data_IF_651545242736
#
_entry.id   IF_651545242736
#
_cell.length_a   1.000
_cell.length_b   1.000
_cell.length_c   1.000
_cell.angle_alpha   90.00
_cell.angle_beta   90.00
_cell.angle_gamma   90.00
#
_symmetry.space_group_name_H-M   'P 1'
#
loop_
_entity.id
_entity.type
_entity.pdbx_description
1 polymer ?
#
# COMPACT_ATOMS: atom_id res chain seq x y z
N UNK A 1 -34.21 -56.41 -9.19
CA UNK A 1 -33.06 -56.80 -8.68
C UNK A 1 -32.67 -55.17 -9.67
N UNK A 2 -32.27 -53.90 -8.98
CA UNK A 2 -31.97 -52.32 -9.15
C UNK A 2 -30.55 -52.17 -8.80
N UNK A 3 -29.82 -51.87 -9.82
CA UNK A 3 -28.33 -51.48 -9.88
C UNK A 3 -28.41 -50.38 -9.03
N UNK A 4 -28.02 -49.98 -8.05
CA UNK A 4 -27.63 -47.99 -7.33
C UNK A 4 -26.79 -47.69 -8.46
N UNK A 5 -26.84 -46.30 -8.25
CA UNK A 5 -25.99 -45.74 -9.04
C UNK A 5 -24.61 -45.66 -8.70
N UNK A 6 -23.80 -45.36 -9.53
CA UNK A 6 -22.13 -45.79 -9.04
C UNK A 6 -21.91 -44.63 -8.24
N UNK A 7 -21.29 -44.18 -7.70
CA UNK A 7 -20.57 -42.91 -6.70
C UNK A 7 -19.42 -43.17 -7.39
N UNK A 8 -19.20 -42.41 -8.54
CA UNK A 8 -17.91 -41.89 -9.05
C UNK A 8 -17.20 -41.14 -7.78
N UNK A 9 -16.02 -41.57 -7.22
CA UNK A 9 -15.07 -41.50 -6.23
C UNK A 9 -14.01 -40.77 -7.06
N UNK A 10 -14.20 -39.30 -6.66
CA UNK A 10 -13.39 -38.09 -6.52
C UNK A 10 -12.09 -38.49 -6.67
N UNK A 11 -10.99 -38.30 -7.05
CA UNK A 11 -9.30 -38.15 -6.65
C UNK A 11 -9.15 -37.66 -5.44
N UNK A 12 -8.39 -38.44 -4.74
CA UNK A 12 -7.74 -37.81 -3.28
C UNK A 12 -6.94 -36.71 -3.57
N UNK A 13 -6.52 -36.11 -4.85
CA UNK A 13 -5.97 -35.20 -5.13
C UNK A 13 -6.44 -33.90 -5.40
N UNK A 14 -7.73 -34.19 -5.91
CA UNK A 14 -8.68 -33.46 -6.63
C UNK A 14 -9.83 -32.59 -5.25
N UNK A 15 -10.02 -33.93 -4.52
CA UNK A 15 -10.69 -33.50 -3.24
C UNK A 15 -9.35 -32.32 -1.94
N UNK A 16 -8.21 -32.54 -2.35
CA UNK A 16 -7.11 -31.94 -1.33
C UNK A 16 -7.16 -30.62 -2.21
N UNK A 17 -7.07 -30.22 -3.93
CA UNK A 17 -7.23 -29.24 -4.35
C UNK A 17 -8.38 -28.17 -4.28
N UNK A 18 -9.71 -29.19 -4.21
CA UNK A 18 -10.99 -28.25 -3.76
C UNK A 18 -10.80 -28.25 -2.37
N UNK A 19 -10.38 -28.30 -1.04
CA UNK A 19 -10.04 -28.30 0.29
C UNK A 19 -9.04 -27.17 0.29
N UNK A 20 -8.55 -26.93 -0.36
CA UNK A 20 -7.02 -26.26 0.01
C UNK A 20 -7.56 -24.29 -0.76
N UNK A 21 -8.31 -24.52 -2.22
CA UNK A 21 -9.39 -23.60 -2.63
C UNK A 21 -10.25 -22.80 -1.59
N UNK A 22 -11.50 -23.53 -1.38
CA UNK A 22 -11.71 -23.41 -0.11
C UNK A 22 -11.66 -22.44 1.21
N UNK A 23 -9.89 -23.25 2.02
CA UNK A 23 -9.82 -22.51 2.46
C UNK A 23 -9.06 -21.39 1.98
N UNK A 24 -8.22 -20.96 1.33
CA UNK A 24 -8.33 -20.09 0.66
C UNK A 24 -9.16 -18.86 0.21
N UNK A 25 -10.01 -19.01 -0.27
CA UNK A 25 -11.41 -18.24 -0.47
C UNK A 25 -11.92 -17.68 0.80
N UNK A 26 -12.22 -19.26 2.01
CA UNK A 26 -12.60 -18.89 2.71
C UNK A 26 -11.88 -17.90 3.75
N UNK A 27 -10.81 -17.97 3.64
CA UNK A 27 -9.96 -17.01 4.37
C UNK A 27 -9.67 -15.46 3.98
N UNK A 28 -9.94 -15.58 2.18
CA UNK A 28 -9.79 -14.42 1.50
C UNK A 28 -11.14 -13.02 2.00
N UNK A 29 -12.10 -13.78 2.45
CA UNK A 29 -13.40 -12.97 2.86
C UNK A 29 -13.56 -12.92 4.09
N UNK A 30 -12.42 -13.19 5.12
CA UNK A 30 -12.43 -13.29 6.49
C UNK A 30 -12.63 -11.73 6.81
N UNK A 31 -13.89 -11.54 7.84
CA UNK A 31 -14.29 -10.27 8.31
C UNK A 31 -13.85 -10.46 9.83
N UNK A 32 -13.05 -9.45 10.16
CA UNK A 32 -12.64 -9.23 11.84
C UNK A 32 -13.63 -8.68 12.08
N UNK A 33 -14.28 -8.92 13.16
CA UNK A 33 -15.78 -8.27 13.97
C UNK A 33 -15.41 -7.42 14.87
N UNK A 34 -13.77 -6.96 15.25
CA UNK A 34 -13.65 -6.68 16.95
C UNK A 34 -13.26 -5.22 16.70
N UNK A 35 -12.78 -4.62 15.55
CA UNK A 35 -12.22 -3.44 15.88
C UNK A 35 -13.84 -2.05 15.77
N UNK A 36 -14.32 -1.41 16.35
CA UNK A 36 -15.45 -0.07 16.40
C UNK A 36 -14.83 1.08 15.61
N UNK A 37 -15.92 1.15 14.67
CA UNK A 37 -15.46 2.51 13.95
C UNK A 37 -14.93 3.34 15.04
N UNK A 38 -13.89 3.98 14.05
CA UNK A 38 -13.24 5.43 14.19
C UNK A 38 -13.65 6.51 13.68
N UNK A 39 -14.60 7.40 13.87
CA UNK A 39 -15.21 9.12 13.00
C UNK A 39 -14.13 9.38 12.86
N UNK A 40 -12.85 9.59 13.55
CA UNK A 40 -12.02 10.57 13.40
C UNK A 40 -11.01 10.18 12.62
N UNK A 41 -10.75 9.20 12.74
CA UNK A 41 -9.69 8.61 11.44
C UNK A 41 -10.35 9.02 10.67
N UNK A 42 -11.76 8.36 10.15
CA UNK A 42 -12.57 8.36 8.50
C UNK A 42 -12.66 10.06 8.41
N UNK A 43 -12.82 11.04 9.46
CA UNK A 43 -13.02 12.24 8.94
C UNK A 43 -11.72 12.76 8.78
N UNK A 44 -10.17 12.75 9.03
CA UNK A 44 -9.18 13.01 9.08
C UNK A 44 -9.09 12.54 7.24
N UNK A 45 -8.86 11.52 6.84
CA UNK A 45 -8.75 10.78 5.65
C UNK A 45 -9.46 11.43 4.76
N UNK A 46 -11.04 11.82 5.06
CA UNK A 46 -12.18 12.05 4.16
C UNK A 46 -11.88 13.78 4.00
N UNK A 47 -11.43 14.32 5.14
CA UNK A 47 -11.42 16.11 4.60
C UNK A 47 -9.99 16.12 3.89
N UNK A 48 -8.95 15.18 4.59
CA UNK A 48 -7.46 15.20 4.14
C UNK A 48 -7.46 15.08 2.73
N UNK A 49 -8.32 14.37 1.83
CA UNK A 49 -8.55 14.47 0.48
C UNK A 49 -9.12 15.24 -0.03
N UNK A 50 -10.57 15.44 0.30
CA UNK A 50 -12.01 16.14 -0.18
C UNK A 50 -11.98 17.29 -0.29
N UNK A 51 -11.02 18.10 0.44
CA UNK A 51 -10.80 19.34 0.46
C UNK A 51 -10.03 19.84 -0.54
N UNK A 52 -8.56 19.11 -0.55
CA UNK A 52 -7.77 19.42 -1.65
C UNK A 52 -8.37 19.50 -2.93
N UNK A 53 -9.31 18.57 -3.17
CA UNK A 53 -10.28 18.06 -5.00
C UNK A 53 -11.11 19.23 -4.80
N UNK A 54 -11.61 19.46 -3.92
CA UNK A 54 -12.86 20.45 -4.02
C UNK A 54 -12.28 21.92 -3.90
N UNK A 55 -10.97 22.03 -3.73
CA UNK A 55 -10.54 23.46 -3.90
C UNK A 55 -10.34 23.24 -5.59
N UNK A 56 -9.63 22.38 -5.72
CA UNK A 56 -9.26 22.18 -7.56
C UNK A 56 -10.58 22.38 -8.09
N UNK A 57 -11.33 21.72 -7.79
CA UNK A 57 -12.89 21.74 -8.78
C UNK A 57 -13.31 23.06 -9.10
N UNK A 58 -13.43 23.56 -7.95
CA UNK A 58 -13.55 25.33 -7.57
C UNK A 58 -12.83 26.06 -8.39
N UNK A 59 -11.69 25.88 -8.63
CA UNK A 59 -10.72 26.54 -9.17
C UNK A 59 -10.98 26.71 -10.80
N UNK A 60 -11.69 25.00 -11.18
CA UNK A 60 -11.45 24.77 -12.94
C UNK A 60 -9.84 23.41 -12.95
N UNK A 61 -9.11 23.66 -12.04
CA UNK A 61 -8.21 22.98 -12.28
C UNK A 61 -8.33 21.66 -10.85
N UNK A 62 -9.13 20.10 -11.38
CA UNK A 62 -9.09 19.30 -10.66
C UNK A 62 -7.73 18.38 -10.27
N UNK A 63 -7.15 18.44 -11.20
CA UNK A 63 -5.82 17.85 -11.33
C UNK A 63 -5.11 18.43 -10.61
N UNK A 64 -4.87 19.72 -10.00
CA UNK A 64 -3.95 19.90 -9.15
C UNK A 64 -4.22 19.53 -7.67
N UNK A 65 -6.19 19.53 -7.56
CA UNK A 65 -6.34 19.31 -6.47
C UNK A 65 -6.24 17.56 -6.08
N UNK A 66 -6.46 16.70 -7.31
CA UNK A 66 -5.82 15.28 -7.02
C UNK A 66 -4.72 14.56 -6.78
N UNK A 67 -3.26 15.71 -7.49
CA UNK A 67 -2.15 15.87 -6.98
C UNK A 67 -2.07 15.97 -5.22
N UNK A 68 -2.71 17.17 -5.05
CA UNK A 68 -2.53 16.84 -3.40
C UNK A 68 -3.10 16.33 -2.60
N UNK A 69 -4.02 15.81 -2.91
CA UNK A 69 -4.65 14.32 -2.29
C UNK A 69 -4.25 13.23 -2.55
N UNK A 70 -3.01 13.29 -3.08
CA UNK A 70 -1.94 11.98 -2.98
C UNK A 70 -1.43 12.36 -2.26
N UNK A 71 -0.71 13.11 -1.78
CA UNK A 71 0.17 13.94 -0.62
C UNK A 71 -0.99 13.31 0.34
N UNK A 72 -2.17 13.89 0.66
CA UNK A 72 -3.12 13.68 2.03
C UNK A 72 -3.19 11.73 2.01
N UNK A 73 -3.14 11.42 1.20
CA UNK A 73 -3.83 9.81 1.54
C UNK A 73 -2.52 9.02 2.20
N UNK A 74 -1.50 9.64 1.87
CA UNK A 74 0.08 9.09 2.37
C UNK A 74 0.03 9.34 3.63
N UNK A 75 -0.61 10.68 4.64
CA UNK A 75 -0.75 11.28 5.93
C UNK A 75 -1.99 10.76 6.92
N UNK A 76 -3.05 10.52 6.08
CA UNK A 76 -4.09 11.19 6.89
C UNK A 76 -4.61 9.65 7.32
N UNK A 77 -3.84 8.20 7.00
CA UNK A 77 -3.98 7.08 7.15
C UNK A 77 -3.53 6.57 8.90
N UNK A 78 -2.54 7.83 9.48
CA UNK A 78 -1.73 7.67 10.53
C UNK A 78 -3.01 6.94 11.65
N UNK A 79 -2.38 5.85 12.39
CA UNK A 79 -2.70 5.63 13.61
C UNK A 79 -2.71 6.55 14.62
N UNK A 80 -3.94 7.06 15.45
CA UNK A 80 -3.66 7.77 16.78
C UNK A 80 -3.29 7.06 18.12
N UNK A 81 -2.01 8.34 18.21
CA UNK A 81 -0.91 7.91 19.03
C UNK A 81 -1.72 7.76 20.77
N UNK A 82 -0.73 7.22 21.69
CA UNK A 82 -1.31 7.40 23.21
C UNK A 82 -1.24 8.79 23.85
N UNK A 83 -0.48 9.70 23.40
CA UNK A 83 -0.38 10.56 23.79
C UNK A 83 0.10 11.83 22.67
N UNK A 84 -0.22 13.26 22.41
CA UNK A 84 -0.02 14.12 21.61
C UNK A 84 1.01 14.13 21.08
N UNK A 85 2.25 13.73 22.02
CA UNK A 85 4.23 13.98 21.38
C UNK A 85 4.03 12.93 20.28
N UNK A 86 3.49 11.88 20.94
CA UNK A 86 3.83 10.65 20.03
C UNK A 86 2.68 10.75 18.39
N UNK A 87 0.71 11.44 18.56
CA UNK A 87 0.41 11.59 17.26
C UNK A 87 1.38 12.42 16.43
N UNK A 88 2.38 13.44 17.31
CA UNK A 88 2.79 14.06 16.35
C UNK A 88 4.26 13.67 15.74
N UNK A 89 4.34 12.88 16.39
CA UNK A 89 5.86 12.01 16.01
C UNK A 89 5.59 10.71 14.91
N UNK A 90 4.40 10.46 14.84
CA UNK A 90 3.88 9.96 13.98
C UNK A 90 3.18 10.16 12.76
N UNK A 91 2.78 11.81 12.93
CA UNK A 91 2.44 12.62 11.71
C UNK A 91 3.64 12.84 11.01
N UNK A 92 4.96 13.27 11.86
CA UNK A 92 5.56 14.23 10.67
C UNK A 92 6.28 13.01 10.41
N UNK A 93 6.81 11.91 10.69
CA UNK A 93 7.40 10.87 10.18
C UNK A 93 6.58 10.59 9.18
N UNK A 94 5.35 10.27 8.87
CA UNK A 94 4.81 10.25 7.64
C UNK A 94 4.88 11.01 6.57
N UNK A 95 4.70 12.37 7.41
CA UNK A 95 4.75 13.54 6.23
C UNK A 95 6.60 13.60 5.67
N UNK A 96 7.25 13.61 6.56
CA UNK A 96 8.77 13.43 5.96
C UNK A 96 8.91 12.26 4.99
N UNK A 97 8.08 10.96 5.18
CA UNK A 97 8.50 9.80 4.15
C UNK A 97 7.76 10.63 2.69
N UNK A 98 6.51 10.66 2.66
CA UNK A 98 5.68 11.26 1.57
C UNK A 98 5.96 12.09 0.91
N UNK A 99 7.17 13.10 1.71
CA UNK A 99 7.96 14.37 0.87
C UNK A 99 9.30 13.71 0.87
N UNK A 100 10.10 12.65 1.03
CA UNK A 100 11.12 12.15 0.49
C UNK A 100 11.06 11.11 -0.27
N UNK A 101 9.82 10.52 -0.29
CA UNK A 101 9.07 10.23 -1.83
C UNK A 101 8.97 10.10 -2.79
N UNK A 102 8.35 11.62 -2.65
CA UNK A 102 7.71 12.37 -4.05
C UNK A 102 9.24 13.12 -4.44
N UNK A 103 9.85 13.50 -3.69
CA UNK A 103 11.20 14.03 -4.20
C UNK A 103 11.89 12.82 -4.62
N UNK A 104 12.21 12.37 -3.89
CA UNK A 104 13.00 11.27 -4.66
C UNK A 104 12.02 10.40 -5.93
N UNK A 105 10.87 10.26 -6.29
CA UNK A 105 10.38 10.27 -7.57
C UNK A 105 10.31 10.93 -8.66
N UNK A 106 10.47 12.54 -8.34
CA UNK A 106 10.84 13.17 -9.00
C UNK A 106 11.98 13.67 -10.03
N UNK A 107 13.11 13.06 -9.28
CA UNK A 107 14.30 13.06 -9.32
C UNK A 107 14.38 11.89 -10.25
N UNK A 108 14.36 10.67 -10.01
CA UNK A 108 14.35 9.35 -10.61
C UNK A 108 13.81 9.29 -11.90
N UNK A 109 12.15 10.14 -11.96
CA UNK A 109 11.73 10.53 -13.48
C UNK A 109 12.82 11.22 -14.26
N UNK A 110 12.93 11.93 -14.10
CA UNK A 110 14.35 12.82 -14.97
C UNK A 110 15.03 11.76 -15.83
N UNK A 111 15.30 10.66 -15.26
CA UNK A 111 16.39 9.47 -16.08
C UNK A 111 15.46 8.89 -17.04
N UNK A 112 14.58 9.43 -17.42
CA UNK A 112 13.64 8.74 -18.29
C UNK A 112 13.85 6.87 -18.47
N UNK A 113 14.01 6.07 -19.48
CA UNK A 113 14.06 4.75 -19.30
C UNK A 113 15.32 4.25 -18.03
N UNK A 114 16.34 4.44 -17.45
CA UNK A 114 16.83 4.54 -16.67
C UNK A 114 16.07 4.93 -14.89
N UNK A 115 15.06 5.24 -14.85
CA UNK A 115 14.33 5.66 -13.95
C UNK A 115 13.79 4.45 -13.11
N UNK A 116 13.68 3.57 -13.78
CA UNK A 116 13.57 1.94 -13.00
C UNK A 116 14.31 1.24 -12.23
N UNK A 117 16.02 1.61 -12.69
CA UNK A 117 16.66 1.17 -12.14
C UNK A 117 16.92 1.88 -10.50
N UNK A 118 16.74 3.35 -10.82
CA UNK A 118 16.90 4.21 -9.86
C UNK A 118 15.92 4.02 -8.49
N UNK A 119 14.61 3.56 -9.10
CA UNK A 119 13.48 2.94 -8.25
C UNK A 119 14.23 1.69 -7.07
N UNK A 120 14.68 0.70 -8.04
CA UNK A 120 15.73 -0.55 -7.70
C UNK A 120 16.53 0.13 -6.37
N UNK A 121 17.26 1.04 -6.83
CA UNK A 121 18.00 0.80 -5.96
C UNK A 121 17.70 1.81 -4.77
N UNK A 122 16.44 2.97 -5.06
CA UNK A 122 16.34 3.74 -3.54
C UNK A 122 15.50 2.90 -3.10
N UNK A 123 14.65 1.94 -3.88
CA UNK A 123 13.68 0.67 -2.67
C UNK A 123 14.55 0.31 -1.76
N UNK A 124 16.05 -1.05 -2.53
CA UNK A 124 16.68 -1.39 -2.11
C UNK A 124 17.77 -0.88 -1.07
N UNK A 125 18.03 0.71 -0.72
CA UNK A 125 18.65 1.13 0.48
C UNK A 125 17.24 1.37 1.14
N UNK A 126 16.31 1.54 1.39
CA UNK A 126 15.23 2.09 2.14
C UNK A 126 15.13 1.12 2.53
N UNK A 127 14.77 -0.52 2.05
CA UNK A 127 14.56 -1.54 2.47
C UNK A 127 16.31 -2.13 3.71
N UNK A 128 16.72 -2.21 3.36
CA UNK A 128 18.27 -2.25 4.50
C UNK A 128 18.02 -0.87 5.33
N UNK A 129 18.04 -0.01 5.07
CA UNK A 129 17.69 1.30 6.89
C UNK A 129 16.26 0.70 7.41
N UNK A 130 15.74 0.17 6.18
CA UNK A 130 14.56 -0.06 7.64
C UNK A 130 14.78 -1.41 8.50
N UNK A 131 15.98 -1.95 8.24
CA UNK A 131 16.23 -3.03 9.36
C UNK A 131 17.01 -2.02 10.70
N UNK A 132 17.01 -0.99 10.60
CA UNK A 132 18.00 -0.59 11.91
C UNK A 132 16.42 -0.26 13.38
N UNK A 133 15.52 0.08 12.85
CA UNK A 133 14.48 -0.15 14.18
C UNK A 133 13.06 -0.32 13.58
N UNK A 134 12.05 -0.65 14.23
CA UNK A 134 10.81 -0.38 13.97
C UNK A 134 9.99 0.41 13.06
N UNK A 135 10.10 1.62 13.91
CA UNK A 135 9.88 2.60 13.35
C UNK A 135 10.18 2.84 11.65
N UNK A 136 11.55 3.07 11.40
CA UNK A 136 12.34 2.86 10.27
C UNK A 136 11.81 1.81 9.40
N UNK A 137 11.51 0.65 9.80
CA UNK A 137 10.84 -0.38 9.10
C UNK A 137 9.78 0.19 8.20
N UNK A 138 8.30 0.79 9.24
CA UNK A 138 7.38 0.81 8.97
C UNK A 138 7.72 1.98 7.81
N UNK A 139 8.35 3.46 7.93
CA UNK A 139 8.94 4.81 7.41
C UNK A 139 9.24 4.00 5.84
N UNK A 140 10.26 3.32 5.92
CA UNK A 140 10.93 2.04 4.67
C UNK A 140 9.94 1.87 3.86
N UNK A 141 8.68 1.19 4.15
CA UNK A 141 7.65 0.47 3.58
C UNK A 141 7.23 1.43 2.71
N UNK A 142 6.32 2.42 3.71
CA UNK A 142 5.84 3.69 2.83
C UNK A 142 6.27 4.32 2.15
N UNK A 143 8.15 4.42 2.14
CA UNK A 143 8.75 5.40 0.99
C UNK A 143 9.01 5.15 0.18
N UNK A 144 9.01 3.15 -0.12
CA UNK A 144 8.98 2.37 -1.39
C UNK A 144 7.49 2.59 -2.04
N UNK A 145 6.28 2.40 -1.27
CA UNK A 145 5.23 2.13 -1.42
C UNK A 145 4.79 3.48 -2.17
N UNK A 146 5.15 4.93 -1.54
CA UNK A 146 5.12 6.46 -2.20
C UNK A 146 5.84 6.94 -3.43
N UNK A 147 7.26 6.15 -3.29
CA UNK A 147 8.34 6.44 -4.37
C UNK A 147 7.57 5.75 -5.69
N UNK A 148 7.35 4.59 -5.60
CA UNK A 148 6.66 3.89 -6.82
C UNK A 148 5.80 4.34 -7.15
N UNK A 149 4.28 5.01 -6.41
CA UNK A 149 3.76 5.34 -7.10
C UNK A 149 3.77 7.17 -7.50
N UNK A 150 4.85 7.43 -6.83
CA UNK A 150 4.88 8.94 -7.16
C UNK A 150 5.78 8.68 -8.57
N UNK A 151 6.79 7.82 -8.68
CA UNK A 151 7.01 7.82 -10.21
C UNK A 151 6.41 7.50 -11.46
N UNK A 152 5.09 6.59 -11.26
CA UNK A 152 4.11 6.65 -12.28
C UNK A 152 3.59 7.88 -12.29
N UNK A 153 3.42 8.52 -11.60
CA UNK A 153 2.83 10.22 -11.59
C UNK A 153 3.53 11.30 -11.94
N UNK A 154 4.97 10.75 -11.31
CA UNK A 154 5.92 11.90 -12.15
C UNK A 154 6.30 11.63 -13.46
N UNK A 155 6.16 10.70 -14.28
CA UNK A 155 6.89 10.26 -15.58
C UNK A 155 6.36 10.73 -16.69
N UNK A 156 4.70 11.23 -16.28
CA UNK A 156 3.43 11.72 -16.76
C UNK A 156 3.77 13.13 -16.80
N UNK A 157 4.39 13.80 -15.54
CA UNK A 157 3.66 15.28 -15.01
C UNK A 157 4.93 15.94 -15.54
N UNK A 158 4.81 17.43 -16.53
CA UNK A 158 6.05 17.87 -16.91
C UNK A 158 6.54 18.24 -16.01
N UNK A 159 5.59 19.33 -15.41
CA UNK A 159 6.53 20.21 -14.02
C UNK A 159 6.23 19.45 -13.00
N UNK A 160 7.47 18.88 -12.47
CA UNK A 160 8.02 17.71 -11.89
C UNK A 160 7.90 18.50 -10.23
N UNK A 161 8.33 19.65 -10.12
CA UNK A 161 8.80 20.30 -9.23
C UNK A 161 7.19 20.75 -8.67
N UNK A 162 6.76 21.51 -9.28
CA UNK A 162 5.03 21.32 -8.33
C UNK A 162 4.54 20.41 -8.60
N UNK A 163 4.31 19.27 -8.85
CA UNK A 163 3.60 17.82 -8.39
C UNK A 163 4.63 17.45 -6.85
N UNK A 164 5.91 17.35 -6.85
CA UNK A 164 6.42 17.47 -5.05
C UNK A 164 5.68 18.77 -4.36
N UNK A 165 5.61 19.75 -4.93
CA UNK A 165 4.78 21.06 -4.14
C UNK A 165 3.59 20.65 -3.51
N UNK A 166 2.47 20.19 -4.72
CA UNK A 166 1.37 19.85 -4.18
C UNK A 166 1.51 18.58 -3.61
N UNK A 167 1.64 17.42 -4.00
CA UNK A 167 2.03 16.29 -2.87
C UNK A 167 2.52 17.29 -1.24
N UNK A 168 3.37 17.84 -1.16
CA UNK A 168 3.76 18.24 0.16
C UNK A 168 2.33 18.81 0.89
N UNK A 169 1.88 19.87 0.11
CA UNK A 169 0.82 20.92 0.78
C UNK A 169 -0.28 20.14 1.41
N UNK A 170 -0.92 18.77 -0.15
CA UNK A 170 -1.94 18.00 0.98
C UNK A 170 -1.20 16.77 1.86
N UNK A 171 -0.30 16.97 1.88
CA UNK A 171 0.35 15.85 3.07
C UNK A 171 0.57 16.90 4.47
N UNK A 172 0.86 17.84 4.05
CA UNK A 172 0.93 18.67 5.65
C UNK A 172 -0.73 19.02 6.16
N UNK A 173 -1.54 19.20 4.78
CA UNK A 173 -3.03 19.58 4.72
C UNK A 173 -3.45 18.32 6.26
N UNK A 174 -3.20 17.25 5.45
CA UNK A 174 -3.32 16.00 6.15
C UNK A 174 -3.27 16.01 7.61
N UNK A 175 -1.91 16.02 7.89
CA UNK A 175 -1.24 16.31 8.95
C UNK A 175 -1.99 17.11 9.79
N UNK A 176 -2.33 18.27 9.03
CA UNK A 176 -3.24 19.24 10.14
C UNK A 176 -4.80 19.15 10.28
N UNK A 177 -4.96 18.32 9.39
CA UNK A 177 -6.88 17.52 9.99
C UNK A 177 -6.41 16.48 11.05
N UNK A 178 -5.08 16.12 11.09
CA UNK A 178 -5.07 14.75 12.26
C UNK A 178 -4.36 15.37 13.50
N UNK A 179 -4.07 16.37 13.34
CA UNK A 179 -3.62 17.08 14.94
C UNK A 179 -4.94 17.45 15.05
N UNK A 180 -5.74 18.68 13.81
CA UNK A 180 -6.85 18.61 14.99
C UNK A 180 -7.67 18.29 15.04
N UNK A 181 -7.95 16.97 14.83
CA UNK A 181 -9.02 16.02 14.52
C UNK A 181 -8.57 15.61 16.04
N UNK A 182 -7.58 14.68 16.33
CA UNK A 182 -7.01 14.08 17.30
C UNK A 182 -7.03 14.98 18.54
N UNK A 183 -6.95 16.24 18.34
CA UNK A 183 -6.68 16.78 19.84
C UNK A 183 -8.30 17.40 20.12
N UNK A 184 -9.39 17.40 19.07
CA UNK A 184 -11.08 17.39 19.44
C UNK A 184 -11.24 15.74 19.91
N UNK A 185 -10.91 15.01 19.10
CA UNK A 185 -11.59 13.32 19.63
C UNK A 185 -10.98 13.32 21.01
N UNK A 186 -9.64 13.82 21.26
CA UNK A 186 -9.33 13.87 22.43
C UNK A 186 -10.18 14.07 23.90
N UNK A 187 -10.31 15.24 23.42
CA UNK A 187 -11.27 16.65 24.27
C UNK A 187 -13.17 15.76 24.69
N UNK A 188 -13.15 15.12 23.68
CA UNK A 188 -14.34 14.54 23.87
C UNK A 188 -14.54 12.91 23.55
N UNK A 189 -13.36 12.15 24.00
CA UNK A 189 -13.24 10.46 24.58
C UNK A 189 -13.46 10.47 22.91
N UNK A 190 -13.37 10.34 21.67
CA UNK A 190 -14.11 9.83 20.65
C UNK A 190 -13.21 9.20 20.36
N UNK A 191 -13.13 7.76 19.86
CA UNK A 191 -12.58 6.88 19.11
C UNK A 191 -11.35 6.04 19.96
N UNK A 192 -10.96 5.15 18.93
CA UNK A 192 -9.95 4.43 19.24
C UNK A 192 -8.14 4.78 19.69
N UNK A 193 -7.59 4.31 20.54
CA UNK A 193 -6.27 4.95 21.10
C UNK A 193 -5.55 3.39 20.86
N UNK A 194 -4.42 3.70 19.94
CA UNK A 194 -3.36 2.99 19.62
C UNK A 194 -2.82 2.73 21.23
N UNK A 195 -2.43 1.65 21.31
CA UNK A 195 -2.08 1.24 22.44
C UNK A 195 -0.29 1.48 21.75
N UNK A 196 0.68 2.18 22.81
CA UNK A 196 1.94 2.56 22.28
C UNK A 196 2.66 1.89 22.50
N UNK A 197 2.79 0.63 21.45
CA UNK A 197 4.28 -0.29 21.67
C UNK A 197 5.34 0.65 22.54
N UNK A 198 5.74 -0.05 23.80
CA UNK A 198 7.25 0.33 24.16
C UNK A 198 8.23 0.75 23.71
N UNK A 199 8.55 1.88 23.48
CA UNK A 199 9.95 2.00 22.36
C UNK A 199 11.14 1.56 23.01
N UNK A 200 11.80 0.76 22.57
CA UNK A 200 12.96 0.47 22.92
C UNK A 200 13.60 1.13 23.44
N UNK A 201 13.90 1.46 24.46
CA UNK A 201 14.60 2.21 25.40
C UNK A 201 15.76 2.11 25.46
N UNK A 202 16.65 1.53 24.02
CA UNK A 202 17.95 1.32 23.55
C UNK A 202 18.61 3.04 23.09
N UNK A 203 20.06 3.22 22.97
CA UNK A 203 20.43 4.44 22.75
C UNK A 203 20.21 4.51 21.32
N UNK A 204 21.07 5.25 20.49
CA UNK A 204 21.24 5.17 18.88
C UNK A 204 22.33 3.92 18.96
N UNK A 205 23.28 4.30 19.62
CA UNK A 205 24.59 3.74 19.22
C UNK A 205 24.48 2.34 19.40
N UNK A 206 23.48 1.53 20.44
CA UNK A 206 23.36 0.00 20.62
C UNK A 206 22.15 0.06 19.27
N UNK A 207 21.38 0.53 18.85
CA UNK A 207 20.52 0.20 17.75
C UNK A 207 21.52 0.16 16.30
N UNK A 208 22.76 1.21 16.04
CA UNK A 208 23.49 0.97 15.36
C UNK A 208 24.43 0.11 15.18
N UNK A 209 24.66 -0.16 16.52
CA UNK A 209 25.68 -1.72 16.60
C UNK A 209 24.96 -2.88 16.10
N UNK A 210 23.85 -3.01 16.62
CA UNK A 210 22.48 -4.26 16.29
C UNK A 210 22.69 -4.51 15.19
N UNK A 211 21.92 -3.17 14.32
CA UNK A 211 22.10 -3.29 12.98
C UNK A 211 23.55 -3.65 11.74
N UNK A 212 24.53 -3.42 12.38
CA UNK A 212 25.95 -3.61 11.66
C UNK A 212 25.88 -5.19 11.58
N UNK A 213 25.63 -5.42 12.79
CA UNK A 213 25.82 -6.54 13.29
C UNK A 213 24.79 -7.48 12.31
N UNK A 214 23.45 -7.31 12.18
CA UNK A 214 22.19 -7.75 11.54
C UNK A 214 23.00 -7.67 9.90
N UNK A 215 23.23 -6.58 10.03
CA UNK A 215 23.71 -6.40 8.13
C UNK A 215 24.99 -7.44 7.48
N UNK A 216 25.49 -8.70 8.61
CA UNK A 216 26.31 -9.37 8.26
C UNK A 216 25.50 -10.92 8.12
N UNK A 217 24.35 -10.96 8.97
CA UNK A 217 23.51 -11.93 8.38
C UNK A 217 22.47 -12.38 7.21
N UNK A 218 22.10 -13.21 6.73
CA UNK A 218 21.89 -13.54 5.16
C UNK A 218 19.72 -13.01 5.47
N UNK A 219 19.76 -12.91 6.84
CA UNK A 219 18.42 -12.89 7.31
C UNK A 219 17.91 -11.38 7.39
N UNK A 220 18.76 -10.42 7.08
CA UNK A 220 18.77 -9.39 6.53
C UNK A 220 18.54 -8.36 5.61
N UNK A 221 18.87 -9.51 4.86
CA UNK A 221 19.52 -9.48 3.06
C UNK A 221 18.20 -9.84 2.73
N UNK A 222 17.57 -10.79 3.15
CA UNK A 222 16.54 -11.67 2.53
C UNK A 222 14.76 -10.41 1.96
N UNK A 223 14.74 -9.78 2.94
CA UNK A 223 13.42 -8.79 2.40
C UNK A 223 13.95 -7.97 1.13
N UNK A 224 15.34 -7.02 1.53
CA UNK A 224 16.02 -6.08 0.20
C UNK A 224 15.80 -7.08 -1.09
N UNK A 225 17.08 -8.22 -0.56
CA UNK A 225 17.12 -8.70 -2.19
C UNK A 225 15.50 -9.17 -2.78
N UNK A 226 14.75 -9.63 -2.26
CA UNK A 226 13.65 -10.42 -2.58
C UNK A 226 12.53 -9.26 -3.04
N UNK A 227 12.45 -8.00 -2.56
CA UNK A 227 11.78 -6.89 -3.16
C UNK A 227 12.45 -6.38 -3.95
N UNK A 228 14.17 -5.81 -3.97
CA UNK A 228 14.75 -5.28 -5.50
C UNK A 228 14.66 -6.25 -6.80
N UNK A 229 15.01 -7.77 -6.51
CA UNK A 229 14.92 -8.12 -7.77
C UNK A 229 13.21 -8.84 -7.93
N UNK A 230 12.48 -8.63 -7.27
CA UNK A 230 10.93 -8.54 -8.19
C UNK A 230 10.66 -7.01 -8.36
N UNK A 231 11.08 -5.93 -8.41
CA UNK A 231 11.30 -4.79 -8.56
C UNK A 231 11.70 -4.92 -10.29
N UNK A 232 12.85 -5.39 -10.38
CA UNK A 232 13.98 -5.68 -11.38
C UNK A 232 13.26 -6.24 -12.76
N UNK A 233 12.41 -7.28 -11.69
CA UNK A 233 11.88 -8.29 -12.84
C UNK A 233 10.27 -7.40 -13.35
N UNK A 234 9.79 -6.24 -12.76
CA UNK A 234 8.89 -5.54 -13.10
C UNK A 234 9.02 -4.69 -14.15
N UNK A 235 10.14 -4.20 -13.59
CA UNK A 235 11.46 -2.81 -14.31
C UNK A 235 11.17 -3.74 -16.12
N UNK A 236 11.58 -4.93 -15.85
CA UNK A 236 11.84 -5.92 -17.01
C UNK A 236 11.02 -5.76 -17.91
N UNK A 237 9.74 -6.24 -17.07
CA UNK A 237 8.63 -6.42 -17.96
C UNK A 237 8.08 -5.16 -18.80
N UNK A 238 8.19 -4.10 -17.97
CA UNK A 238 7.13 -2.62 -18.25
C UNK A 238 8.36 -2.40 -19.66
N UNK A 239 9.45 -2.77 -19.52
CA UNK A 239 10.53 -2.37 -20.84
C UNK A 239 10.35 -2.96 -21.87
N UNK A 240 9.54 -4.37 -21.81
CA UNK A 240 9.47 -5.59 -22.54
C UNK A 240 7.82 -5.34 -23.58
N UNK A 241 7.17 -4.43 -22.76
CA UNK A 241 5.90 -4.19 -23.06
C UNK A 241 5.22 -2.85 -22.72
N UNK A 242 5.99 -1.86 -23.79
CA UNK A 242 5.75 -0.09 -23.15
C UNK A 242 4.52 0.05 -24.16
N UNK A 243 3.38 -0.69 -24.34
CA UNK A 243 2.13 -0.18 -24.36
C UNK A 243 1.09 -0.68 -23.76
N UNK A 244 1.19 -1.08 -22.53
CA UNK A 244 0.58 -1.44 -21.48
C UNK A 244 0.99 -0.93 -19.89
N UNK A 245 0.02 -0.08 -19.41
CA UNK A 245 0.59 0.43 -18.28
C UNK A 245 0.82 -0.11 -16.85
N UNK A 246 2.31 -1.07 -17.42
CA UNK A 246 2.55 -2.02 -16.41
C UNK A 246 3.35 -1.66 -14.98
N UNK A 247 3.79 -0.39 -15.01
CA UNK A 247 3.72 0.36 -13.81
C UNK A 247 3.26 0.14 -13.08
N UNK A 248 2.51 -0.19 -12.64
CA UNK A 248 1.54 -0.83 -11.50
C UNK A 248 1.46 -2.26 -11.26
N UNK A 249 3.20 -3.01 -11.67
CA UNK A 249 3.40 -4.15 -11.42
C UNK A 249 4.48 -3.89 -10.12
N UNK A 250 5.45 -2.96 -10.08
CA UNK A 250 5.95 -2.45 -9.45
C UNK A 250 4.81 -1.59 -7.85
N UNK A 251 4.42 -1.41 -8.34
CA UNK A 251 3.12 -0.79 -6.86
C UNK A 251 2.83 -1.92 -6.38
N UNK A 252 2.22 -3.26 -7.01
CA UNK A 252 1.84 -4.03 -6.23
C UNK A 252 2.29 -5.02 -5.89
N UNK A 253 3.80 -5.08 -6.50
CA UNK A 253 5.34 -5.71 -5.83
C UNK A 253 5.49 -5.20 -4.43
N UNK A 254 5.66 -4.16 -4.55
CA UNK A 254 5.77 -2.98 -3.21
C UNK A 254 5.28 -3.02 -2.14
N UNK A 255 3.60 -3.13 -2.45
CA UNK A 255 2.46 -3.67 -1.36
C UNK A 255 2.72 -5.01 -0.88
N UNK A 256 3.02 -6.17 -2.02
CA UNK A 256 2.82 -7.77 -1.39
C UNK A 256 3.86 -7.95 -1.13
N UNK A 257 5.09 -7.53 -1.03
CA UNK A 257 6.52 -7.69 0.00
C UNK A 257 6.37 -6.94 0.63
N UNK A 258 6.26 -7.90 1.95
CA UNK A 258 6.31 -7.98 3.37
C UNK A 258 7.81 -8.62 3.92
N UNK A 259 7.87 -7.90 5.24
CA UNK A 259 9.07 -8.22 6.00
C UNK A 259 8.82 -9.77 6.31
N UNK A 260 7.44 -10.04 7.12
CA UNK A 260 7.11 -10.78 7.67
C UNK A 260 5.98 -11.49 6.74
N UNK A 261 6.08 -12.70 6.12
CA UNK A 261 5.84 -13.38 5.23
C UNK A 261 4.43 -14.64 5.63
N UNK A 262 4.07 -14.87 7.42
CA UNK A 262 3.46 -16.05 7.61
C UNK A 262 2.21 -16.18 7.16
N UNK A 263 1.42 -15.31 6.49
CA UNK A 263 0.24 -15.48 5.34
C UNK A 263 0.13 -14.70 4.62
N UNK A 264 1.50 -14.71 3.39
CA UNK A 264 1.70 -14.33 2.35
C UNK A 264 0.42 -14.66 0.84
N UNK A 265 0.22 -15.93 1.21
CA UNK A 265 -0.58 -16.70 -0.06
C UNK A 265 -2.51 -15.94 0.22
N UNK A 266 -2.58 -16.21 1.46
CA UNK A 266 -4.16 -15.51 1.47
C UNK A 266 -4.14 -13.74 1.08
N UNK A 267 -2.68 -12.99 2.28
CA UNK A 267 -2.60 -11.99 1.62
C UNK A 267 -2.37 -11.67 -0.22
N UNK A 268 -2.11 -12.03 -0.75
CA UNK A 268 -2.09 -11.96 -2.31
C UNK A 268 -3.68 -12.03 -2.92
N UNK A 269 -3.92 -13.37 -2.69
CA UNK A 269 -5.27 -13.80 -2.84
C UNK A 269 -6.53 -12.79 -2.12
N UNK A 270 -6.24 -12.37 -1.11
CA UNK A 270 -7.46 -10.96 -0.76
C UNK A 270 -7.04 -9.99 -1.77
N UNK A 271 -5.77 -9.85 -2.23
CA UNK A 271 -5.38 -8.31 -2.81
C UNK A 271 -5.85 -8.55 -4.14
N UNK A 272 -5.69 -9.99 -5.08
CA UNK A 272 -5.86 -10.02 -6.31
C UNK A 272 -7.69 -10.01 -6.46
N UNK A 273 -8.42 -10.52 -5.17
CA UNK A 273 -9.34 -10.76 -5.75
C UNK A 273 -10.20 -9.15 -5.08
N UNK A 274 -9.83 -8.09 -4.23
CA UNK A 274 -9.85 -7.28 -3.76
C UNK A 274 -9.45 -6.06 -5.26
N UNK A 275 -8.67 -6.11 -5.95
CA UNK A 275 -8.04 -5.39 -7.27
C UNK A 275 -9.06 -5.85 -8.30
N UNK A 276 -9.65 -6.91 -8.15
CA UNK A 276 -10.41 -7.12 -9.18
C UNK A 276 -12.04 -6.55 -8.98
N UNK A 277 -12.23 -6.97 -8.14
CA UNK A 277 -13.74 -5.96 -7.40
C UNK A 277 -13.31 -4.44 -7.45
N UNK A 278 -12.62 -4.15 -7.10
CA UNK A 278 -12.01 -2.13 -7.33
C UNK A 278 -11.95 -1.48 -8.85
N UNK A 279 -11.76 -2.89 -9.68
CA UNK A 279 -11.63 -2.20 -10.84
C UNK A 279 -12.68 -2.32 -11.61
N UNK A 280 -13.92 -3.07 -11.34
CA UNK A 280 -15.28 -2.99 -11.34
C UNK A 280 -15.73 -2.32 -10.77
N UNK A 281 -15.70 -1.79 -9.97
CA UNK A 281 -16.49 -0.65 -9.14
C UNK A 281 -15.72 0.51 -9.81
N UNK A 282 -14.39 0.37 -10.52
CA UNK A 282 -14.19 2.06 -11.18
C UNK A 282 -14.51 1.68 -12.21
N UNK A 283 -15.02 0.48 -13.42
CA UNK A 283 -15.64 0.73 -14.24
C UNK A 283 -16.71 1.09 -14.31
N UNK A 284 -17.45 0.67 -13.02
CA UNK A 284 -19.19 1.50 -12.65
C UNK A 284 -19.10 2.91 -12.52
N UNK A 285 -18.08 3.22 -11.68
CA UNK A 285 -17.78 5.05 -11.53
C UNK A 285 -18.00 5.61 -12.70
N UNK A 286 -16.91 4.97 -13.83
CA UNK A 286 -16.54 5.51 -15.20
C UNK A 286 -17.18 5.45 -16.26
N UNK A 287 -18.61 4.43 -16.28
CA UNK A 287 -19.15 4.81 -17.27
C UNK A 287 -19.69 6.43 -17.57
N UNK A 288 -20.29 6.73 -16.54
CA UNK A 288 -20.49 8.74 -16.97
C UNK A 288 -19.66 9.43 -16.70
N UNK A 289 -19.03 9.92 -17.42
CA UNK A 289 -18.21 11.50 -17.30
C UNK A 289 -18.92 12.00 -15.52
N UNK A 290 -17.87 12.39 -14.61
CA UNK A 290 -18.26 12.89 -13.01
C UNK A 290 -18.52 14.15 -13.35
N UNK A 291 -19.20 14.78 -12.90
CA UNK A 291 -19.41 16.29 -12.84
C UNK A 291 -18.14 16.53 -10.91
N UNK A 292 -17.56 17.62 -11.03
CA UNK A 292 -16.25 18.01 -10.40
C UNK A 292 -17.15 17.19 -8.88
N UNK A 293 -18.48 17.62 -8.35
CA UNK A 293 -18.66 17.70 -7.13
C UNK A 293 -18.94 16.43 -6.69
N UNK A 294 -19.58 15.37 -7.67
CA UNK A 294 -19.40 13.84 -7.64
C UNK A 294 -18.23 13.52 -7.42
N UNK A 295 -17.21 13.42 -8.29
CA UNK A 295 -15.81 13.25 -7.95
C UNK A 295 -15.38 13.63 -6.51
N UNK A 296 -15.47 14.73 -6.02
CA UNK A 296 -15.08 15.16 -4.65
C UNK A 296 -15.51 14.09 -3.58
N UNK A 297 -17.30 13.50 -4.09
CA UNK A 297 -17.74 13.40 -2.46
C UNK A 297 -17.56 11.31 -2.98
N UNK A 298 -17.12 10.88 -3.85
CA UNK A 298 -16.93 9.45 -4.44
C UNK A 298 -15.46 9.34 -3.87
N UNK A 299 -14.50 10.23 -3.71
CA UNK A 299 -13.26 10.03 -3.18
C UNK A 299 -13.27 10.34 -2.11
N UNK A 300 -14.04 10.58 -1.37
CA UNK A 300 -13.88 11.57 0.09
C UNK A 300 -14.61 10.66 1.13
N UNK A 301 -16.01 10.08 0.18
CA UNK A 301 -16.41 8.35 0.81
C UNK A 301 -15.38 6.89 0.58
N UNK A 302 -14.54 7.27 -0.13
CA UNK A 302 -13.67 5.87 -0.51
C UNK A 302 -12.62 6.43 0.37
N UNK A 303 -12.08 7.58 0.59
CA UNK A 303 -11.17 7.89 1.72
C UNK A 303 -11.32 7.94 3.65
N UNK A 304 -12.76 7.99 3.36
CA UNK A 304 -13.29 8.03 4.94
C UNK A 304 -13.62 6.48 4.97
N UNK A 305 -13.90 5.71 4.04
CA UNK A 305 -14.18 4.19 4.55
C UNK A 305 -12.89 3.76 4.60
N UNK A 306 -11.66 3.71 3.83
CA UNK A 306 -10.29 3.01 4.02
C UNK A 306 -9.56 2.66 5.57
N UNK A 307 -9.66 3.93 6.71
CA UNK A 307 -9.17 3.39 7.67
C UNK A 307 -10.02 1.99 8.37
N UNK A 308 -11.34 2.07 8.17
CA UNK A 308 -12.04 1.22 8.72
C UNK A 308 -11.98 -0.07 8.14
N UNK A 309 -12.36 -0.22 6.35
CA UNK A 309 -12.26 -1.09 5.97
C UNK A 309 -10.68 -1.98 6.09
N UNK A 310 -9.84 -1.21 6.66
CA UNK A 310 -8.06 -1.84 6.57
C UNK A 310 -8.10 -3.01 7.85
N UNK A 311 -8.65 -2.64 8.76
CA UNK A 311 -8.80 -3.24 10.11
C UNK A 311 -9.62 -4.57 10.30
N UNK A 312 -10.39 -4.41 8.96
CA UNK A 312 -11.75 -5.79 9.20
C UNK A 312 -11.41 -6.47 8.32
N UNK A 313 -11.16 -6.09 6.88
CA UNK A 313 -10.56 -6.50 5.78
C UNK A 313 -9.51 -6.42 4.61
N UNK A 314 -8.54 -7.09 4.55
CA UNK A 314 -7.33 -6.52 3.47
C UNK A 314 -8.23 -6.66 2.26
N UNK A 315 -9.13 -7.62 1.66
CA UNK A 315 -9.30 -7.36 0.17
C UNK A 315 -10.64 -6.13 0.29
N UNK A 316 -11.34 -6.04 1.35
CA UNK A 316 -12.24 -4.79 1.04
C UNK A 316 -11.51 -3.60 1.23
N UNK A 317 -10.21 -3.65 1.93
CA UNK A 317 -9.86 -2.30 1.88
C UNK A 317 -8.81 -2.07 0.15
N UNK A 318 -8.92 -2.98 -0.33
CA UNK A 318 -7.83 -3.30 -1.52
C UNK A 318 -9.06 -2.96 -2.50
N UNK A 319 -10.32 -3.39 -2.26
CA UNK A 319 -11.06 -3.11 -2.95
C UNK A 319 -11.39 -2.03 -3.46
N UNK A 320 -11.99 -1.02 -1.93
CA UNK A 320 -12.33 0.42 -2.07
C UNK A 320 -10.83 1.53 -2.40
N UNK A 321 -9.86 0.74 -2.50
CA UNK A 321 -8.31 1.92 -2.42
C UNK A 321 -7.93 1.45 -4.11
N UNK A 322 -8.74 0.63 -4.39
CA UNK A 322 -8.53 0.29 -6.25
C UNK A 322 -9.24 1.19 -6.76
N UNK A 323 -10.17 1.98 -7.07
CA UNK A 323 -10.93 3.17 -7.45
C UNK A 323 -10.44 4.21 -6.99
N UNK A 324 -10.32 4.83 -5.77
CA UNK A 324 -9.29 5.86 -5.02
C UNK A 324 -8.02 6.01 -5.61
N UNK A 325 -7.19 4.94 -5.59
CA UNK A 325 -5.68 5.55 -6.41
C UNK A 325 -5.98 5.77 -7.99
N UNK A 326 -7.17 4.88 -8.54
CA UNK A 326 -7.49 5.21 -9.93
C UNK A 326 -7.99 6.69 -10.54
N UNK A 327 -8.85 7.19 -9.43
CA UNK A 327 -9.55 8.45 -9.59
C UNK A 327 -8.35 9.51 -9.27
N UNK A 328 -7.43 9.05 -8.35
CA UNK A 328 -6.39 10.05 -7.95
C UNK A 328 -5.51 10.51 -9.11
N UNK A 329 -5.13 9.29 -9.54
CA UNK A 329 -4.00 9.04 -11.02
C UNK A 329 -4.16 9.13 -12.48
N UNK A 330 -5.45 9.33 -12.50
CA UNK A 330 -5.94 9.71 -13.79
C UNK A 330 -5.53 11.13 -14.15
N UNK A 331 -5.55 11.94 -13.27
CA UNK A 331 -5.51 13.15 -13.29
C UNK A 331 -6.99 14.11 -13.63
N UNK A 332 -8.27 13.50 -13.56
CA UNK A 332 -9.47 13.26 -14.33
C UNK A 332 -9.68 13.62 -15.53
N UNK A 333 -9.43 12.83 -15.78
CA UNK A 333 -9.25 11.96 -17.39
C UNK A 333 -10.00 11.04 -17.50
N UNK A 334 -10.90 10.38 -18.38
CA UNK A 334 -11.76 9.25 -18.76
C UNK A 334 -10.53 7.83 -18.49
N UNK A 335 -11.23 7.29 -17.59
CA UNK A 335 -10.31 5.72 -17.67
C UNK A 335 -10.73 5.13 -18.30
N UNK A 336 -9.86 4.59 -19.35
CA UNK A 336 -10.02 3.70 -20.12
C UNK A 336 -10.04 2.70 -19.95
N UNK A 337 -11.14 1.36 -20.55
CA UNK A 337 -10.73 -0.11 -20.38
C UNK A 337 -9.46 -0.93 -20.26
N UNK A 338 -8.91 -0.44 -21.33
CA UNK A 338 -6.82 -1.17 -21.28
C UNK A 338 -6.77 -0.74 -19.93
N UNK A 339 -6.41 0.51 -18.90
CA UNK A 339 -6.21 0.85 -18.17
C UNK A 339 -6.55 -0.50 -17.15
N UNK A 340 -7.85 -0.56 -16.73
CA UNK A 340 -8.12 -1.43 -15.72
C UNK A 340 -8.20 -2.45 -16.07
N UNK A 341 -7.42 -3.72 -17.29
CA UNK A 341 -7.52 -4.82 -17.31
C UNK A 341 -5.97 -5.05 -17.32
N UNK A 342 -4.57 -3.92 -17.57
CA UNK A 342 -3.27 -3.48 -17.38
C UNK A 342 -3.61 -3.69 -15.38
N UNK A 343 -4.08 -2.54 -15.06
CA UNK A 343 -3.96 -2.74 -13.81
C UNK A 343 -4.53 -4.78 -13.15
N UNK A 344 -5.55 -5.27 -13.40
CA UNK A 344 -5.26 -6.61 -12.90
C UNK A 344 -4.55 -7.63 -13.11
N UNK A 345 -3.82 -7.24 -14.48
CA UNK A 345 -2.91 -7.90 -14.95
C UNK A 345 -1.36 -7.92 -14.22
N UNK A 346 -1.13 -6.72 -14.14
CA UNK A 346 0.16 -6.51 -13.11
C UNK A 346 -0.26 -6.80 -12.04
N UNK A 347 -1.21 -6.85 -11.45
CA UNK A 347 -1.41 -7.40 -10.16
C UNK A 347 -1.08 -8.86 -10.12
N UNK A 348 -1.87 -9.75 -10.85
CA UNK A 348 -1.58 -11.09 -11.20
C UNK A 348 0.10 -11.44 -11.29
N UNK A 349 0.40 -10.64 -12.23
CA UNK A 349 2.27 -10.69 -12.21
C UNK A 349 2.84 -10.29 -11.19
N UNK A 350 2.69 -9.48 -10.29
CA UNK A 350 3.13 -9.07 -8.70
C UNK A 350 3.28 -9.98 -8.14
N UNK A 351 2.07 -10.60 -8.32
CA UNK A 351 1.65 -11.92 -7.26
C UNK A 351 2.32 -13.11 -7.81
N UNK A 352 2.38 -13.66 -8.61
CA UNK A 352 3.88 -14.50 -9.56
C UNK A 352 5.02 -14.34 -9.04
N UNK A 353 5.50 -13.41 -9.15
CA UNK A 353 7.00 -12.98 -8.89
C UNK A 353 7.31 -12.71 -7.45
N UNK A 354 6.37 -12.26 -6.72
CA UNK A 354 6.40 -12.56 -5.03
C UNK A 354 6.62 -13.40 -4.62
N UNK A 355 5.42 -14.25 -4.80
CA UNK A 355 5.15 -15.83 -4.63
C UNK A 355 6.94 -16.78 -4.96
N UNK A 356 6.74 -16.67 -6.02
CA UNK A 356 8.41 -17.21 -6.94
C UNK A 356 9.46 -17.15 -5.89
N UNK A 357 9.19 -15.48 -5.42
CA UNK A 357 10.87 -15.05 -4.91
C UNK A 357 10.92 -15.48 -3.73
N UNK A 358 9.26 -15.62 -2.52
CA UNK A 358 9.39 -16.19 -1.48
C UNK A 358 9.59 -17.61 -1.28
N UNK A 359 9.55 -18.73 -2.32
CA UNK A 359 9.32 -20.12 -2.29
C UNK A 359 10.82 -20.07 -2.68
N UNK A 360 11.64 -19.28 -3.30
CA UNK A 360 13.37 -19.01 -3.91
C UNK A 360 13.60 -19.07 -2.55
N UNK A 361 13.46 -17.68 -1.92
CA UNK A 361 14.16 -17.37 -0.60
C UNK A 361 13.80 -18.58 0.18
N UNK A 362 12.76 -19.27 0.36
CA UNK A 362 12.73 -20.08 1.71
C UNK A 362 13.52 -21.47 1.53
N UNK A 363 13.72 -21.54 0.03
CA UNK A 363 14.72 -23.00 -0.06
C UNK A 363 15.96 -22.50 0.31
N UNK A 364 16.32 -21.40 0.13
CA UNK A 364 17.93 -21.01 0.93
C UNK A 364 17.90 -20.59 1.82
N UNK A 365 16.88 -20.97 2.96
CA UNK A 365 16.87 -19.91 4.40
C UNK A 365 16.71 -21.25 5.49
N UNK A 366 18.06 -21.57 6.08
CA UNK A 366 18.11 -22.61 7.06
C UNK A 366 16.48 -22.31 8.09
N UNK A 367 15.74 -23.66 8.37
CA UNK A 367 14.50 -23.87 9.05
C UNK A 367 14.96 -23.23 10.65
N UNK A 368 14.58 -22.39 11.11
CA UNK A 368 14.65 -21.95 12.16
C UNK A 368 14.27 -23.06 13.25
N UNK A 369 15.33 -23.94 14.27
CA UNK A 369 15.59 -24.92 14.93
C UNK A 369 14.16 -25.21 15.62
N UNK A 370 13.26 -25.87 16.11
CA UNK A 370 12.10 -25.20 16.72
C UNK A 370 12.14 -25.46 18.44
N UNK A 371 13.23 -25.46 18.68
CA UNK A 371 14.02 -25.26 20.22
C UNK A 371 14.11 -23.33 20.76
N UNK A 372 13.91 -22.68 19.81
CA UNK A 372 13.94 -21.24 19.75
C UNK A 372 12.34 -20.66 20.26
N UNK A 373 11.63 -21.74 20.01
CA UNK A 373 9.99 -21.36 20.64
C UNK A 373 9.77 -21.37 22.14
N UNK A 374 10.80 -21.07 23.17
CA UNK A 374 10.29 -20.55 24.67
C UNK A 374 10.32 -19.41 25.19
N UNK A 375 8.84 -18.72 25.17
CA UNK A 375 8.60 -17.89 25.38
C UNK A 375 9.26 -17.40 26.75
N UNK A 376 10.02 -16.54 26.89
CA UNK A 376 11.09 -15.68 27.82
C UNK A 376 9.71 -14.70 28.55
#
# INVERSE_FOLDING_TARGET
>A
MEAGPSRTSMSPAFSRAVHGTRAVFGGALEWDGADALDPSAMAVTALGMGVPILIGVLIGRPNIGLAASLGAMWVGAAPRGASLKEHWRIVRDNVVAAIAAAVAAAIIAQHGPRSDVGLVLAAGAAALLGGFSRPMAVASQRFIIFATIGLGVAAHTPNRIALVVLIAEGALWAALCGLAIGVAARRFDIGSIVASERESTASFEQKFRHWRTMLRTWAAWSYPVRLTACLACAAAIRGAFPQHHYSWIAVAVALLTQRQSDNLIAKVSQRALGVAAGVVATEAIAIHPLPGWALVAIIAMLAALSPWLRNRSYFACTAATTPLIMLLTSGGETIGQGLLIDRLVATLIAAGLVITAFLVARRFMPRPSPDNRRPG
#
